data_IF_898011370639
#
_entry.id   IF_898011370639
#
_cell.length_a   1.000
_cell.length_b   1.000
_cell.length_c   1.000
_cell.angle_alpha   90.00
_cell.angle_beta   90.00
_cell.angle_gamma   90.00
#
_symmetry.space_group_name_H-M   'P 1'
#
loop_
_entity.id
_entity.type
_entity.pdbx_description
1 polymer ?
#
# COMPACT_ATOMS: atom_id res chain seq x y z
N UNK A 1 6.28 19.37 1.65
CA UNK A 1 4.61 18.65 1.64
C UNK A 1 4.93 17.77 2.54
N UNK A 2 4.19 18.01 3.61
CA UNK A 2 3.81 16.57 4.75
C UNK A 2 2.07 16.12 4.54
N UNK A 3 2.40 14.99 4.05
CA UNK A 3 0.83 13.90 4.18
C UNK A 3 0.63 13.21 5.34
N UNK A 4 -0.44 13.23 6.27
CA UNK A 4 -0.67 12.09 7.65
C UNK A 4 -1.74 11.32 6.69
N UNK A 5 -1.63 10.34 6.96
CA UNK A 5 -2.52 9.16 6.90
C UNK A 5 -2.86 8.20 8.11
N UNK A 6 -3.93 8.52 8.06
CA UNK A 6 -4.79 7.48 9.93
C UNK A 6 -5.42 6.37 9.27
N UNK A 7 -4.50 5.23 10.07
CA UNK A 7 -5.16 4.06 9.66
C UNK A 7 -6.33 3.45 10.72
N UNK A 8 -7.82 3.64 10.46
CA UNK A 8 -8.58 3.55 11.29
C UNK A 8 -8.93 2.07 12.29
N UNK A 9 -9.19 0.89 11.05
CA UNK A 9 -9.07 -0.36 11.74
C UNK A 9 -8.92 -1.30 10.71
N UNK A 10 -7.17 -0.81 10.35
CA UNK A 10 -5.94 -1.84 10.18
C UNK A 10 -4.78 -1.96 10.45
N UNK A 11 -4.48 -3.21 10.51
CA UNK A 11 -2.75 -3.66 11.07
C UNK A 11 -2.18 -2.79 10.30
N UNK A 12 -0.94 -2.28 10.66
CA UNK A 12 0.27 -1.14 10.12
C UNK A 12 0.45 -2.09 8.57
N UNK A 13 0.60 -3.28 8.58
CA UNK A 13 0.78 -3.98 7.38
C UNK A 13 -0.32 -3.47 6.18
N UNK A 14 -1.42 -2.34 6.29
CA UNK A 14 -1.79 -1.80 5.31
C UNK A 14 -1.59 -0.58 4.99
N UNK A 15 -0.47 0.02 5.79
CA UNK A 15 0.09 1.41 5.97
C UNK A 15 0.55 1.22 3.79
N UNK A 16 1.88 0.47 3.75
CA UNK A 16 2.31 0.68 2.34
C UNK A 16 1.29 0.97 1.48
N UNK A 17 0.58 -0.13 1.29
CA UNK A 17 -0.79 -0.14 0.29
C UNK A 17 -1.45 0.82 0.27
N UNK A 18 -2.17 1.70 0.74
CA UNK A 18 -2.96 2.53 0.90
C UNK A 18 -1.92 3.82 0.74
N UNK A 19 -0.72 3.87 1.37
CA UNK A 19 0.36 5.30 0.90
C UNK A 19 0.67 5.05 -0.95
N UNK A 20 0.87 4.22 -1.25
CA UNK A 20 1.00 4.20 -2.85
C UNK A 20 -0.24 4.93 -3.55
N UNK A 21 -1.30 3.90 -3.23
CA UNK A 21 -2.42 4.70 -3.74
C UNK A 21 -2.65 5.55 -3.70
N UNK A 22 -2.58 6.58 -2.62
CA UNK A 22 -2.82 8.06 -2.06
C UNK A 22 -1.51 8.83 -3.26
N UNK A 23 -0.43 8.36 -3.00
CA UNK A 23 0.44 9.03 -3.93
C UNK A 23 0.80 8.94 -4.93
N UNK A 24 -0.10 8.00 -5.92
CA UNK A 24 -0.77 7.60 -7.12
C UNK A 24 -1.78 8.45 -7.49
N UNK A 25 -2.50 8.79 -6.70
CA UNK A 25 -4.01 9.64 -6.79
C UNK A 25 -3.40 10.89 -6.60
N UNK A 26 -2.47 11.63 -5.85
CA UNK A 26 -1.64 12.71 -5.89
C UNK A 26 -0.93 13.12 -6.90
N UNK A 27 -0.58 12.19 -8.02
CA UNK A 27 0.68 12.33 -9.21
C UNK A 27 1.55 13.05 -8.67
N UNK A 28 1.94 12.42 -6.97
CA UNK A 28 3.32 12.70 -6.47
C UNK A 28 4.65 12.30 -6.67
N UNK A 29 4.39 10.55 -7.34
CA UNK A 29 5.65 10.36 -7.84
C UNK A 29 5.90 9.85 -9.60
N UNK A 30 7.06 10.53 -9.32
CA UNK A 30 7.64 10.13 -10.93
C UNK A 30 7.45 8.54 -11.88
N UNK A 31 7.57 8.41 -12.95
CA UNK A 31 7.56 6.93 -13.07
C UNK A 31 8.49 6.36 -12.66
N UNK A 32 9.96 6.56 -12.40
CA UNK A 32 10.79 5.84 -12.56
C UNK A 32 10.68 5.42 -10.56
N UNK A 33 10.06 6.33 -9.56
CA UNK A 33 9.59 6.18 -8.17
C UNK A 33 9.09 5.45 -8.07
N UNK A 34 8.00 5.10 -8.92
CA UNK A 34 7.12 4.34 -8.88
C UNK A 34 7.50 2.88 -9.03
N UNK A 35 8.13 2.38 -10.22
CA UNK A 35 9.04 1.57 -9.96
C UNK A 35 9.54 1.05 -8.91
N UNK A 36 10.46 1.35 -8.82
CA UNK A 36 11.00 1.87 -7.31
C UNK A 36 10.33 0.80 -6.13
N UNK A 37 8.96 1.70 -6.22
CA UNK A 37 8.17 1.34 -4.91
C UNK A 37 6.89 0.49 -5.19
N UNK A 38 7.26 -0.47 -6.81
CA UNK A 38 6.22 -1.23 -6.99
C UNK A 38 6.06 -2.21 -6.12
N UNK A 39 7.15 -2.59 -5.21
CA UNK A 39 6.71 -4.21 -4.33
C UNK A 39 6.41 -3.08 -3.50
N UNK A 40 5.48 -2.26 -2.95
CA UNK A 40 4.92 -1.82 -1.91
C UNK A 40 3.28 -1.23 -2.60
N UNK A 41 2.60 -1.79 -3.58
CA UNK A 41 1.80 -1.71 -4.07
C UNK A 41 0.74 -2.74 -3.69
N UNK A 42 1.11 -3.84 -3.84
CA UNK A 42 1.02 -5.37 -3.12
C UNK A 42 1.47 -6.13 -1.33
N UNK A 43 1.06 -6.32 -0.42
CA UNK A 43 1.27 -6.86 0.82
C UNK A 43 0.87 -8.50 0.19
N UNK A 44 1.55 -8.58 0.64
CA UNK A 44 1.53 -10.77 0.60
C UNK A 44 1.06 -10.73 2.16
N UNK A 45 -0.05 -11.30 1.76
CA UNK A 45 0.17 -12.16 3.88
C UNK A 45 0.34 -13.70 3.68
N UNK A 46 0.92 -13.99 4.29
CA UNK A 46 1.73 -15.07 4.92
C UNK A 46 1.24 -15.02 6.10
N UNK A 47 0.68 -16.66 6.26
CA UNK A 47 0.64 -17.63 7.47
C UNK A 47 1.88 -17.15 8.38
N UNK A 48 2.20 -17.97 9.51
CA UNK A 48 3.15 -18.22 10.38
C UNK A 48 3.79 -19.17 9.43
N UNK A 49 3.42 -20.21 8.99
CA UNK A 49 4.60 -21.03 8.12
C UNK A 49 5.32 -20.91 6.72
N UNK A 50 4.77 -18.99 6.64
CA UNK A 50 5.39 -18.40 5.70
C UNK A 50 4.26 -19.18 3.98
N UNK A 51 3.10 -19.83 4.49
CA UNK A 51 2.39 -20.26 3.21
C UNK A 51 1.76 -18.85 2.84
N UNK A 52 1.95 -18.41 1.28
CA UNK A 52 0.25 -17.57 1.19
C UNK A 52 -0.93 -17.79 1.06
N UNK A 53 -1.80 -16.87 2.22
CA UNK A 53 -3.03 -16.85 1.96
C UNK A 53 -3.88 -15.68 1.57
N UNK A 54 -3.16 -14.74 0.88
CA UNK A 54 -4.15 -13.27 0.63
C UNK A 54 -3.42 -12.79 0.24
N UNK A 55 -3.57 -11.71 -0.07
CA UNK A 55 -3.16 -9.83 -0.30
C UNK A 55 -3.71 -9.10 0.29
N UNK A 56 -3.13 -7.65 0.79
CA UNK A 56 -3.48 -6.48 1.31
C UNK A 56 -3.81 -5.50 -0.29
N UNK A 57 -5.08 -5.23 -0.15
CA UNK A 57 -5.28 -4.33 -1.56
C UNK A 57 -6.11 -2.98 -0.38
N UNK A 58 -5.83 -2.02 -2.03
CA UNK A 58 -6.35 -1.02 -0.96
C UNK A 58 -7.51 -0.27 -2.49
N UNK A 59 -8.29 0.13 -2.25
CA UNK A 59 -8.98 0.96 -3.52
C UNK A 59 -10.17 1.92 -2.96
N UNK A 60 -10.21 3.06 -3.96
CA UNK A 60 -10.96 4.04 -2.99
C UNK A 60 -12.15 3.51 -3.30
N UNK A 61 -13.47 4.17 -2.31
CA UNK A 61 -15.07 3.67 -2.70
C UNK A 61 -15.60 4.22 -4.14
N UNK A 62 -16.53 4.11 -5.06
CA UNK A 62 -16.76 4.88 -5.85
C UNK A 62 -18.10 5.50 -5.02
#
# INVERSE_FOLDING_TARGET
IGIALKVLDGNQRANPVATMLLLGQLKLLTESESQKLEKYEKTKLLNHRKIHVGNITAKFDD
#
